data_IF_373535319573
#
_entry.id   IF_373535319573
#
_cell.length_a   1.000
_cell.length_b   1.000
_cell.length_c   1.000
_cell.angle_alpha   90.00
_cell.angle_beta   90.00
_cell.angle_gamma   90.00
#
_symmetry.space_group_name_H-M   'P 1'
#
loop_
_entity.id
_entity.type
_entity.pdbx_description
1 polymer ?
#
# COMPACT_ATOMS: atom_id res chain seq x y z
N UNK A 1 20.19 0.75 -30.57
CA UNK A 1 20.25 1.92 -31.17
C UNK A 1 19.81 2.68 -30.60
N UNK A 2 18.39 2.66 -30.51
CA UNK A 2 17.63 3.84 -30.24
C UNK A 2 17.58 3.94 -28.72
N UNK A 3 18.17 3.06 -27.73
CA UNK A 3 18.52 3.03 -26.15
C UNK A 3 19.44 3.55 -25.64
N UNK A 4 20.85 3.88 -26.43
CA UNK A 4 21.94 4.24 -26.50
C UNK A 4 22.15 5.90 -26.41
N UNK A 5 21.18 6.40 -27.27
CA UNK A 5 20.82 8.07 -27.66
C UNK A 5 20.20 8.19 -25.78
N UNK A 6 19.53 7.87 -25.72
CA UNK A 6 19.08 8.04 -24.87
C UNK A 6 19.37 8.16 -23.25
N UNK A 7 20.52 6.99 -23.17
CA UNK A 7 21.20 7.30 -22.13
C UNK A 7 22.15 8.66 -22.33
N UNK A 8 22.90 8.81 -23.44
CA UNK A 8 24.09 9.56 -23.75
C UNK A 8 23.45 10.88 -23.02
N UNK A 9 21.88 11.27 -23.45
CA UNK A 9 20.98 12.62 -23.29
C UNK A 9 20.82 12.81 -21.54
N UNK A 10 21.09 11.75 -20.94
CA UNK A 10 20.64 11.64 -19.56
C UNK A 10 21.72 12.18 -18.24
N UNK A 11 23.09 11.27 -19.44
CA UNK A 11 23.96 11.38 -18.48
C UNK A 11 24.51 12.78 -18.38
N UNK A 12 25.01 13.49 -20.25
CA UNK A 12 25.16 14.80 -20.00
C UNK A 12 24.16 15.68 -18.98
N UNK A 13 22.82 15.38 -18.47
CA UNK A 13 22.09 15.95 -17.74
C UNK A 13 22.79 15.87 -16.49
N UNK A 14 22.81 15.19 -15.93
CA UNK A 14 23.34 14.47 -14.85
C UNK A 14 24.58 15.16 -14.55
N UNK A 15 25.53 15.63 -15.59
CA UNK A 15 27.05 15.97 -15.21
C UNK A 15 27.47 16.75 -14.93
N UNK A 16 26.51 18.00 -14.52
CA UNK A 16 26.30 18.84 -13.81
C UNK A 16 26.08 18.97 -12.26
N UNK A 17 25.77 18.55 -12.05
CA UNK A 17 24.81 17.98 -10.67
C UNK A 17 25.95 17.00 -9.66
N UNK A 18 26.12 16.97 -8.23
CA UNK A 18 26.67 16.17 -7.28
C UNK A 18 26.25 15.08 -7.54
N UNK A 19 25.29 14.59 -8.44
CA UNK A 19 25.08 13.17 -8.65
C UNK A 19 25.99 12.66 -9.80
N UNK A 20 27.29 13.37 -10.59
CA UNK A 20 27.46 13.28 -11.70
C UNK A 20 28.32 11.96 -11.48
N UNK A 21 28.74 11.43 -10.21
CA UNK A 21 29.85 10.17 -10.40
C UNK A 21 28.93 9.10 -10.47
N UNK A 22 27.45 9.10 -9.75
CA UNK A 22 26.45 8.22 -10.01
C UNK A 22 25.38 8.23 -11.40
N UNK A 23 26.08 8.71 -12.14
CA UNK A 23 24.97 8.60 -13.39
C UNK A 23 24.78 7.70 -14.40
N UNK A 24 25.50 6.91 -14.32
CA UNK A 24 25.72 5.41 -14.73
C UNK A 24 24.61 4.54 -14.14
N UNK A 25 24.35 4.68 -12.84
CA UNK A 25 23.55 4.03 -12.36
C UNK A 25 21.92 4.82 -12.28
N UNK A 26 21.73 5.73 -12.27
CA UNK A 26 20.30 6.54 -12.83
C UNK A 26 19.90 6.90 -14.07
N UNK A 27 20.70 7.57 -14.71
CA UNK A 27 20.61 7.49 -16.15
C UNK A 27 19.67 6.33 -16.56
N UNK A 28 20.01 5.15 -16.61
CA UNK A 28 19.44 3.67 -17.15
C UNK A 28 17.78 3.79 -15.99
N UNK A 29 17.86 4.06 -15.15
CA UNK A 29 16.44 4.22 -13.98
C UNK A 29 15.49 4.66 -14.53
N UNK A 30 15.86 6.51 -14.73
CA UNK A 30 15.49 7.35 -15.55
C UNK A 30 14.61 7.62 -16.77
N UNK A 31 15.22 6.49 -18.08
CA UNK A 31 15.04 6.60 -19.00
C UNK A 31 14.19 5.47 -18.86
N UNK A 32 13.99 4.27 -18.06
CA UNK A 32 13.37 3.18 -18.53
C UNK A 32 12.27 3.32 -17.27
N UNK A 33 11.95 4.43 -16.28
CA UNK A 33 10.43 4.81 -15.84
C UNK A 33 9.81 5.30 -16.69
N UNK A 34 10.53 6.54 -17.51
CA UNK A 34 9.57 7.46 -18.48
C UNK A 34 9.17 6.22 -20.03
N UNK A 35 9.72 5.39 -20.42
CA UNK A 35 9.27 4.45 -21.08
C UNK A 35 8.59 3.72 -20.96
N UNK A 36 8.11 3.05 -19.44
CA UNK A 36 7.36 2.61 -19.18
C UNK A 36 5.86 3.46 -18.92
N UNK A 37 5.71 4.56 -19.25
CA UNK A 37 4.85 5.43 -18.19
C UNK A 37 4.19 5.98 -19.68
N UNK A 38 5.49 6.25 -20.94
CA UNK A 38 4.95 6.73 -22.52
C UNK A 38 3.71 5.72 -23.00
N UNK A 39 2.97 6.27 -22.88
CA UNK A 39 1.58 6.02 -24.15
C UNK A 39 2.17 6.35 -25.43
N UNK A 40 1.91 4.91 -26.05
CA UNK A 40 1.97 5.04 -27.87
C UNK A 40 1.87 5.83 -28.71
N UNK A 41 -0.07 6.32 -28.01
CA UNK A 41 -0.44 6.86 -28.74
C UNK A 41 -0.45 8.33 -28.72
N UNK A 42 -0.55 8.99 -27.63
CA UNK A 42 -0.61 10.21 -27.09
C UNK A 42 1.12 11.05 -26.94
N UNK A 43 2.36 10.13 -27.33
CA UNK A 43 3.48 10.58 -26.92
C UNK A 43 3.41 11.42 -25.69
N UNK A 44 3.04 11.30 -24.58
CA UNK A 44 2.31 12.39 -23.77
C UNK A 44 2.95 11.43 -22.49
N UNK A 45 3.59 12.42 -21.41
CA UNK A 45 4.11 11.36 -20.15
C UNK A 45 3.74 11.93 -19.19
N UNK A 46 2.85 11.34 -18.22
CA UNK A 46 1.98 11.65 -17.02
C UNK A 46 2.97 11.91 -16.03
N UNK A 47 3.80 12.82 -15.28
CA UNK A 47 4.67 12.73 -14.38
C UNK A 47 4.09 12.21 -12.98
N UNK A 48 3.26 12.38 -12.97
CA UNK A 48 1.93 11.55 -11.47
C UNK A 48 2.28 10.33 -11.05
N UNK A 49 2.78 9.67 -12.11
CA UNK A 49 2.56 7.97 -12.38
C UNK A 49 3.79 7.78 -11.62
N UNK A 50 5.17 8.74 -12.02
CA UNK A 50 6.17 8.51 -11.50
C UNK A 50 6.59 8.61 -10.36
N UNK A 51 6.82 8.16 -8.93
CA UNK A 51 7.06 8.54 -7.90
C UNK A 51 8.33 8.24 -7.35
N UNK A 52 8.84 9.44 -6.90
CA UNK A 52 10.44 9.18 -5.85
C UNK A 52 9.97 8.81 -4.66
N UNK A 53 11.00 7.74 -4.26
CA UNK A 53 10.58 7.13 -2.66
C UNK A 53 11.78 7.43 -2.16
N UNK A 54 12.16 8.60 -1.27
CA UNK A 54 13.96 8.83 -0.39
C UNK A 54 12.87 8.51 0.78
N UNK A 55 14.16 7.05 1.41
CA UNK A 55 14.13 6.72 2.83
C UNK A 55 15.73 6.60 3.39
N UNK A 56 15.82 7.55 4.09
CA UNK A 56 17.03 7.88 5.18
C UNK A 56 17.35 6.07 5.36
N UNK A 57 18.99 6.18 5.43
CA UNK A 57 19.80 5.27 5.92
C UNK A 57 20.17 4.14 4.66
N UNK A 58 20.50 4.87 3.34
CA UNK A 58 20.87 4.31 2.57
C UNK A 58 22.21 4.53 1.43
N UNK A 59 22.63 4.12 0.52
CA UNK A 59 23.74 4.89 -0.43
C UNK A 59 23.32 5.18 -1.61
N UNK A 60 23.52 5.89 -2.92
CA UNK A 60 22.65 6.48 -4.07
C UNK A 60 22.97 5.39 -4.82
N UNK A 61 23.81 3.95 -4.33
CA UNK A 61 24.43 3.21 -5.26
C UNK A 61 22.86 2.35 -5.42
N UNK A 62 22.63 1.98 -4.04
CA UNK A 62 21.30 1.00 -4.08
C UNK A 62 19.81 1.51 -4.44
N UNK A 63 19.88 2.61 -4.95
CA UNK A 63 18.53 3.37 -6.04
C UNK A 63 18.60 1.84 -7.04
N UNK A 64 16.77 1.70 -7.43
CA UNK A 64 16.88 0.99 -7.77
C UNK A 64 15.45 1.31 -8.77
N UNK A 65 14.79 0.83 -9.80
CA UNK A 65 13.31 1.03 -10.10
C UNK A 65 12.75 -0.38 -9.63
N UNK A 66 11.76 -0.22 -9.42
CA UNK A 66 10.43 -1.11 -8.78
C UNK A 66 9.57 -1.41 -9.71
N UNK A 67 9.31 -2.33 -10.32
CA UNK A 67 8.26 -2.15 -10.97
C UNK A 67 6.64 -2.78 -10.62
N UNK A 68 6.22 -1.69 -10.10
CA UNK A 68 5.13 -1.45 -9.12
C UNK A 68 5.07 0.08 -8.11
N UNK A 69 4.31 -0.10 -7.11
CA UNK A 69 4.24 0.99 -5.79
C UNK A 69 4.87 0.51 -4.60
N UNK A 70 5.48 1.24 -4.52
CA UNK A 70 6.29 1.11 -2.92
C UNK A 70 5.82 2.08 -1.80
N UNK A 71 5.26 1.26 -0.61
CA UNK A 71 4.47 2.03 0.32
C UNK A 71 5.55 2.45 1.62
N UNK A 72 5.04 3.66 1.99
CA UNK A 72 6.33 3.95 3.36
C UNK A 72 5.51 3.29 4.63
N UNK A 73 4.20 2.51 4.78
CA UNK A 73 3.79 2.39 5.73
C UNK A 73 4.39 0.85 5.69
N UNK A 74 4.81 0.63 7.09
CA UNK A 74 5.15 -0.48 7.73
C UNK A 74 4.05 -1.71 7.85
N UNK A 75 4.34 -3.27 7.28
CA UNK A 75 2.77 -3.85 7.57
C UNK A 75 2.96 -4.48 8.91
N UNK A 76 1.68 -4.43 9.68
CA UNK A 76 1.43 -4.18 11.03
C UNK A 76 2.03 -5.97 11.09
N UNK A 77 2.86 -6.61 11.06
CA UNK A 77 3.37 -7.96 11.51
C UNK A 77 2.93 -8.81 12.81
N UNK A 78 2.38 -6.90 14.15
CA UNK A 78 1.98 -7.57 15.78
C UNK A 78 1.52 -8.79 15.51
N UNK A 79 0.77 -9.49 14.41
CA UNK A 79 0.10 -10.40 14.70
C UNK A 79 -0.05 -11.87 13.63
N UNK A 80 1.17 -12.12 13.17
CA UNK A 80 2.21 -13.36 12.39
C UNK A 80 1.35 -12.96 10.90
N UNK A 81 0.69 -12.02 10.44
CA UNK A 81 0.87 -11.73 8.75
C UNK A 81 2.26 -12.21 7.93
N UNK A 82 2.47 -13.22 6.98
CA UNK A 82 3.75 -13.01 6.48
C UNK A 82 4.37 -11.60 5.91
N UNK A 83 5.87 -11.59 6.23
CA UNK A 83 7.15 -10.83 5.73
C UNK A 83 6.83 -10.02 4.05
N UNK A 84 7.11 -11.95 3.70
CA UNK A 84 7.20 -11.66 2.25
C UNK A 84 6.01 -12.66 1.66
N UNK A 85 5.58 -12.09 0.32
CA UNK A 85 4.45 -13.28 -0.20
C UNK A 85 4.92 -13.12 -1.80
N UNK A 86 5.25 -13.89 -2.70
CA UNK A 86 4.98 -14.34 -3.70
C UNK A 86 3.86 -14.01 -4.60
N UNK A 87 3.24 -13.19 -5.38
CA UNK A 87 1.85 -13.44 -6.35
C UNK A 87 0.72 -12.73 -5.24
N UNK A 88 1.37 -11.94 -4.78
CA UNK A 88 -0.09 -11.82 -3.39
C UNK A 88 -1.33 -10.88 -4.25
N UNK A 89 -2.05 -11.26 -3.81
CA UNK A 89 -3.53 -10.26 -4.63
C UNK A 89 -3.85 -9.34 -3.04
N UNK A 90 -3.82 -8.07 -3.77
CA UNK A 90 -3.57 -6.86 -2.90
C UNK A 90 -4.96 -6.28 -3.02
N UNK A 91 -5.98 -5.91 -2.16
CA UNK A 91 -7.29 -5.64 -1.62
C UNK A 91 -6.60 -4.41 -1.21
N UNK A 92 -7.78 -3.17 -2.23
CA UNK A 92 -7.32 -1.50 -1.90
C UNK A 92 -8.89 -1.84 -0.78
N UNK A 93 -9.08 -0.94 -0.06
CA UNK A 93 -9.92 -0.81 1.01
C UNK A 93 -10.28 0.49 1.01
N UNK A 94 -11.23 1.13 1.07
CA UNK A 94 -11.46 2.66 1.46
C UNK A 94 -12.42 2.61 2.34
N UNK A 95 -13.09 1.50 3.05
CA UNK A 95 -13.80 1.41 4.59
C UNK A 95 -12.96 1.29 5.73
N UNK A 96 -13.65 1.41 6.55
CA UNK A 96 -12.99 1.17 7.99
C UNK A 96 -13.39 0.09 8.69
N UNK A 97 -12.28 -0.95 8.65
CA UNK A 97 -12.42 -2.15 9.50
C UNK A 97 -13.11 -2.24 10.88
N UNK A 98 -13.57 -0.96 10.99
CA UNK A 98 -14.26 -0.95 12.48
C UNK A 98 -16.20 -1.18 12.55
N UNK A 99 -16.60 -1.13 13.42
CA UNK A 99 -17.99 -1.03 13.80
C UNK A 99 -18.43 0.56 12.90
N UNK A 100 -19.60 0.13 12.04
CA UNK A 100 -19.90 1.39 11.17
C UNK A 100 -20.71 2.63 12.01
N UNK A 101 -20.01 3.74 12.61
CA UNK A 101 -20.31 4.90 13.09
C UNK A 101 -21.27 5.32 12.10
N UNK A 102 -22.45 5.56 12.55
CA UNK A 102 -23.88 6.63 11.45
C UNK A 102 -23.06 7.82 11.74
N UNK A 103 -23.14 8.35 11.08
CA UNK A 103 -22.68 9.88 10.09
C UNK A 103 -24.02 10.96 11.52
N UNK A 104 -25.35 10.15 11.82
CA UNK A 104 -26.17 11.01 12.12
C UNK A 104 -25.99 10.60 13.94
N UNK A 105 -26.19 11.22 14.71
CA UNK A 105 -25.79 10.99 16.14
C UNK A 105 -27.07 9.96 16.66
N UNK A 106 -26.89 8.74 16.70
CA UNK A 106 -27.68 7.81 17.38
C UNK A 106 -27.58 7.55 18.19
N UNK A 107 -28.38 7.94 19.33
CA UNK A 107 -28.44 7.32 20.59
C UNK A 107 -28.80 5.79 21.15
N UNK A 108 -28.29 5.15 21.56
CA UNK A 108 -28.52 3.67 21.99
C UNK A 108 -28.51 3.87 23.34
N UNK A 109 -30.27 3.76 23.55
CA UNK A 109 -31.02 3.89 24.58
C UNK A 109 -31.35 2.03 25.33
N UNK A 110 -30.65 2.03 26.47
CA UNK A 110 -30.59 0.73 27.18
C UNK A 110 -31.14 0.41 27.96
N UNK A 111 -32.71 -0.39 28.27
CA UNK A 111 -33.27 -0.31 28.71
C UNK A 111 -33.19 -1.46 29.66
N UNK A 112 -32.94 -2.77 28.77
CA UNK A 112 -32.54 -4.13 29.55
C UNK A 112 -31.38 -4.37 29.69
N UNK A 113 -30.67 -5.05 30.57
CA UNK A 113 -29.35 -5.07 30.56
C UNK A 113 -29.24 -6.24 29.48
N UNK A 114 -30.40 -7.62 29.13
CA UNK A 114 -29.85 -8.32 27.56
C UNK A 114 -30.03 -7.84 26.46
N UNK A 115 -30.28 -6.41 26.30
CA UNK A 115 -29.73 -5.53 24.64
C UNK A 115 -28.57 -5.59 24.87
N UNK A 116 -27.42 -5.30 25.91
CA UNK A 116 -26.25 -4.99 25.93
C UNK A 116 -25.41 -6.16 25.27
N UNK A 117 -26.17 -7.15 25.45
CA UNK A 117 -24.96 -8.17 25.37
C UNK A 117 -25.56 -8.66 23.71
N UNK A 118 -26.68 -8.47 23.26
CA UNK A 118 -26.74 -8.36 22.01
C UNK A 118 -26.23 -7.69 21.30
N UNK A 119 -25.93 -6.09 21.24
CA UNK A 119 -25.41 -4.84 21.11
C UNK A 119 -23.92 -5.50 20.46
N UNK A 120 -23.25 -6.12 21.60
CA UNK A 120 -21.80 -6.22 21.68
C UNK A 120 -21.56 -8.06 20.83
N UNK A 121 -22.72 -8.70 20.87
CA UNK A 121 -22.77 -9.68 19.62
C UNK A 121 -22.86 -9.31 18.31
N UNK A 122 -23.69 -8.92 18.03
CA UNK A 122 -23.75 -7.76 16.91
C UNK A 122 -22.98 -6.77 16.08
N UNK A 123 -21.69 -6.21 17.04
CA UNK A 123 -20.85 -5.64 16.64
C UNK A 123 -19.79 -6.74 16.23
N UNK A 124 -19.51 -7.77 17.05
CA UNK A 124 -18.62 -8.87 16.86
C UNK A 124 -19.27 -9.43 14.83
N UNK A 125 -20.24 -9.42 14.84
CA UNK A 125 -20.78 -10.16 13.95
C UNK A 125 -20.20 -9.48 12.73
N UNK A 126 -20.73 -8.27 12.54
CA UNK A 126 -20.23 -7.54 11.56
C UNK A 126 -18.93 -7.30 11.25
N UNK A 127 -18.04 -7.57 12.32
CA UNK A 127 -16.63 -7.62 11.86
C UNK A 127 -16.34 -9.01 11.60
N UNK A 128 -17.04 -10.20 11.69
CA UNK A 128 -16.63 -11.29 10.80
C UNK A 128 -17.00 -11.53 9.78
N UNK A 129 -18.29 -10.58 9.54
CA UNK A 129 -18.86 -11.12 7.99
C UNK A 129 -17.46 -10.14 6.78
N UNK A 130 -17.43 -8.65 7.19
CA UNK A 130 -16.15 -8.25 6.43
C UNK A 130 -14.89 -9.32 6.18
N UNK A 131 -14.68 -9.69 7.53
CA UNK A 131 -13.26 -10.79 7.01
C UNK A 131 -13.68 -12.11 6.30
N UNK A 132 -14.63 -12.42 6.32
CA UNK A 132 -15.20 -13.37 5.47
C UNK A 132 -14.87 -13.62 3.91
N UNK A 133 -15.79 -12.06 4.09
CA UNK A 133 -16.10 -11.43 2.04
C UNK A 133 -14.58 -11.05 2.16
N UNK A 134 -13.42 -10.94 2.83
CA UNK A 134 -11.90 -10.36 2.52
C UNK A 134 -11.60 -11.79 2.44
N UNK A 135 -11.73 -12.75 3.33
CA UNK A 135 -11.38 -13.90 3.03
C UNK A 135 -11.83 -14.82 2.04
N UNK A 136 -13.01 -14.84 0.99
CA UNK A 136 -14.08 -15.43 0.29
C UNK A 136 -12.66 -15.35 -1.07
N UNK A 137 -12.79 -13.78 -1.04
CA UNK A 137 -12.07 -13.02 -2.37
C UNK A 137 -10.28 -13.36 -2.46
N UNK A 138 -9.99 -13.95 -1.72
CA UNK A 138 -8.53 -15.03 -1.63
C UNK A 138 -7.52 -13.48 -1.80
N UNK A 139 -7.63 -12.42 -0.68
CA UNK A 139 -7.11 -11.06 -0.72
C UNK A 139 -6.16 -11.40 0.48
N UNK A 140 -4.72 -11.32 -0.15
CA UNK A 140 -3.90 -11.99 1.41
C UNK A 140 -3.05 -10.80 1.56
N UNK A 141 -2.99 -9.47 1.17
CA UNK A 141 -2.39 -7.96 1.45
C UNK A 141 -4.12 -7.04 1.57
N UNK A 142 -4.17 -6.48 2.51
CA UNK A 142 -5.20 -5.58 2.42
C UNK A 142 -4.65 -4.03 3.08
N UNK A 143 -4.24 -2.90 1.95
CA UNK A 143 -4.10 -1.99 2.79
C UNK A 143 -5.74 -0.76 2.57
N UNK A 144 -5.52 -0.06 4.02
CA UNK A 144 -6.55 0.87 4.24
C UNK A 144 -6.25 1.96 4.16
N UNK A 145 -7.02 2.95 3.66
CA UNK A 145 -6.58 4.31 3.56
C UNK A 145 -7.44 4.84 4.76
N UNK A 146 -8.44 4.48 5.37
CA UNK A 146 -8.65 5.16 6.61
C UNK A 146 -8.00 5.07 8.39
N UNK A 147 -7.18 5.63 8.75
CA UNK A 147 -6.55 5.32 9.84
C UNK A 147 -7.76 4.42 10.82
N UNK A 148 -7.60 3.02 11.56
CA UNK A 148 -8.02 2.72 11.78
C UNK A 148 -8.27 2.85 13.99
N UNK A 149 -9.04 2.81 14.92
CA UNK A 149 -8.67 3.49 15.81
C UNK A 149 -8.23 2.38 16.52
N UNK A 150 -6.64 3.29 17.64
CA UNK A 150 -5.87 1.90 17.90
C UNK A 150 -6.45 1.14 18.80
N UNK A 151 -7.79 0.91 19.32
CA UNK A 151 -8.32 0.31 20.26
C UNK A 151 -8.49 -1.26 18.93
N UNK A 152 -8.64 -1.22 17.71
CA UNK A 152 -8.76 -2.25 17.03
C UNK A 152 -7.64 -3.08 16.76
N UNK A 153 -6.25 -2.40 16.55
CA UNK A 153 -5.15 -2.93 16.20
C UNK A 153 -4.65 -3.88 17.17
N UNK A 154 -4.81 -3.45 18.82
CA UNK A 154 -4.52 -4.55 19.81
C UNK A 154 -5.43 -5.84 19.78
N UNK A 155 -6.45 -6.01 19.63
CA UNK A 155 -7.71 -6.29 19.76
C UNK A 155 -8.07 -7.42 18.70
N UNK A 156 -7.57 -7.01 17.51
CA UNK A 156 -7.99 -8.38 16.33
C UNK A 156 -7.42 -9.19 16.29
N UNK A 157 -7.25 -10.28 17.16
CA UNK A 157 -6.89 -11.86 17.21
C UNK A 157 -6.97 -11.84 15.54
N UNK A 158 -6.14 -12.39 14.63
CA UNK A 158 -5.98 -12.93 13.14
C UNK A 158 -7.42 -13.29 12.29
N UNK A 159 -7.65 -12.37 11.82
CA UNK A 159 -9.05 -12.97 10.80
C UNK A 159 -8.35 -13.74 9.66
N UNK A 160 -7.40 -14.28 10.00
CA UNK A 160 -6.48 -15.11 8.94
C UNK A 160 -6.60 -16.08 9.60
N UNK A 161 -7.09 -17.32 9.83
CA UNK A 161 -6.26 -18.43 10.30
C UNK A 161 -5.21 -18.94 10.17
N UNK A 162 -4.36 -19.20 10.72
CA UNK A 162 -2.92 -19.86 10.46
C UNK A 162 -3.21 -20.67 9.48
N UNK A 163 -3.39 -20.67 8.21
CA UNK A 163 -2.90 -21.99 7.73
C UNK A 163 -1.46 -22.33 7.31
N UNK A 164 -1.12 -23.43 7.11
CA UNK A 164 -0.10 -24.34 7.40
C UNK A 164 0.26 -23.95 5.79
#
# INVERSE_FOLDING_TARGET
MIATHYYALQATSLNSKIVSQYSSILAPIAVDAVKRVADLETSSVDLKNIRIIKKVGGTIEDTSLVDGMVLRQSVTNSQGGPSRKEKAKIGLIQFQLSTPKPDMDNEINVTRYGQLDKILKEERQYLLEICKTISKNRMQRVANSKVNSPRCAKRDRCLFPRQI
#
